data_IF_719689805765
#
_entry.id   IF_719689805765
#
_cell.length_a   1.000
_cell.length_b   1.000
_cell.length_c   1.000
_cell.angle_alpha   90.00
_cell.angle_beta   90.00
_cell.angle_gamma   90.00
#
_symmetry.space_group_name_H-M   'P 1'
#
loop_
_entity.id
_entity.type
_entity.pdbx_description
1 polymer ?
#
# COMPACT_ATOMS: atom_id res chain seq x y z
N UNK A 1 -15.21 10.28 -0.64
CA UNK A 1 -14.97 9.65 -2.08
C UNK A 1 -14.57 10.44 -3.11
N UNK A 2 -13.48 9.52 -3.56
CA UNK A 2 -12.67 10.04 -4.85
C UNK A 2 -13.02 9.23 -6.35
N UNK A 3 -12.62 9.68 -7.14
CA UNK A 3 -13.27 8.70 -8.23
C UNK A 3 -11.98 8.81 -9.57
N UNK A 4 -11.23 8.18 -10.28
CA UNK A 4 -10.20 8.42 -10.79
C UNK A 4 -10.64 7.72 -12.03
N UNK A 5 -10.65 7.76 -13.19
CA UNK A 5 -10.99 7.89 -14.61
C UNK A 5 -9.64 6.91 -15.48
N UNK A 6 -9.96 5.66 -16.45
CA UNK A 6 -8.67 6.05 -16.95
C UNK A 6 -8.53 7.18 -17.71
N UNK A 7 -6.88 7.06 -18.46
CA UNK A 7 -6.06 8.23 -18.65
C UNK A 7 -5.71 9.76 -17.72
N UNK A 8 -6.50 9.40 -16.56
CA UNK A 8 -5.98 9.69 -15.02
C UNK A 8 -4.70 9.76 -14.52
N UNK A 9 -3.97 10.50 -13.81
CA UNK A 9 -3.14 10.12 -13.25
C UNK A 9 -3.23 9.51 -12.04
N UNK A 10 -3.32 8.62 -11.35
CA UNK A 10 -3.11 7.60 -10.62
C UNK A 10 -2.28 8.20 -9.41
N UNK A 11 -2.89 8.86 -8.37
CA UNK A 11 -1.95 9.31 -7.23
C UNK A 11 -1.70 8.10 -6.44
N UNK A 12 -0.76 8.43 -5.14
CA UNK A 12 -1.24 7.28 -4.60
C UNK A 12 -1.75 6.97 -3.40
N UNK A 13 -2.69 6.29 -3.38
CA UNK A 13 -4.28 5.80 -2.65
C UNK A 13 -4.04 5.45 -1.34
N UNK A 14 -4.32 6.55 -0.54
CA UNK A 14 -4.53 5.95 0.83
C UNK A 14 -5.24 6.02 1.74
N UNK A 15 -6.43 5.34 1.34
CA UNK A 15 -7.57 5.03 1.79
C UNK A 15 -8.04 3.58 1.34
N UNK A 16 -9.35 3.03 1.34
CA UNK A 16 -9.79 2.02 1.02
C UNK A 16 -10.45 2.25 -0.55
N UNK A 17 -9.52 1.30 -1.42
CA UNK A 17 -10.37 0.99 -2.74
C UNK A 17 -10.61 0.06 -3.41
N UNK A 18 -11.01 0.25 -4.71
CA UNK A 18 -12.41 -0.33 -5.27
C UNK A 18 -11.87 -0.10 -6.98
N UNK A 19 -11.57 -1.07 -7.42
CA UNK A 19 -11.61 -0.92 -8.88
C UNK A 19 -12.64 -1.91 -9.23
N UNK A 20 -13.33 -0.89 -10.25
CA UNK A 20 -14.48 -1.61 -11.21
C UNK A 20 -14.49 -2.27 -12.09
N UNK A 21 -14.33 -3.12 -12.46
CA UNK A 21 -14.10 -3.94 -13.53
C UNK A 21 -15.63 -4.95 -13.85
N UNK A 22 -15.49 -4.74 -15.62
CA UNK A 22 -16.90 -5.27 -16.20
C UNK A 22 -16.93 -4.92 -18.01
N UNK A 23 -17.70 -5.44 -18.26
CA UNK A 23 -18.04 -5.39 -19.62
C UNK A 23 -17.97 -3.85 -19.86
N UNK A 24 -17.59 -3.16 -20.76
CA UNK A 24 -17.25 -1.63 -21.20
C UNK A 24 -18.26 -1.11 -22.42
N UNK A 25 -18.94 0.24 -22.74
CA UNK A 25 -19.53 0.20 -23.75
C UNK A 25 -19.63 2.10 -24.30
N UNK A 26 -20.07 2.06 -25.95
CA UNK A 26 -19.94 3.55 -25.83
C UNK A 26 -21.66 4.03 -25.38
N UNK A 27 -22.54 2.84 -25.46
CA UNK A 27 -23.77 2.77 -25.39
C UNK A 27 -24.32 2.88 -22.93
N UNK A 28 -24.81 4.51 -22.99
CA UNK A 28 -25.02 4.27 -21.65
C UNK A 28 -25.90 3.15 -21.03
N UNK A 29 -26.70 2.72 -21.51
CA UNK A 29 -27.36 1.79 -21.23
C UNK A 29 -26.20 0.61 -20.66
N UNK A 30 -25.12 0.25 -21.02
CA UNK A 30 -25.05 -0.69 -21.10
C UNK A 30 -23.35 -0.75 -20.18
N UNK A 31 -23.72 0.37 -19.51
CA UNK A 31 -22.36 0.86 -18.39
C UNK A 31 -22.86 1.41 -17.11
N UNK A 32 -24.34 1.37 -17.13
CA UNK A 32 -25.58 2.30 -16.22
C UNK A 32 -24.95 1.99 -14.92
N UNK A 33 -24.78 0.24 -14.73
CA UNK A 33 -23.86 -0.15 -13.78
C UNK A 33 -22.81 0.00 -12.71
N UNK A 34 -22.36 0.61 -13.57
CA UNK A 34 -20.78 1.73 -12.52
C UNK A 34 -21.41 2.07 -11.69
N UNK A 35 -22.57 3.49 -12.97
CA UNK A 35 -22.89 4.20 -12.22
C UNK A 35 -23.73 4.20 -10.82
N UNK A 36 -24.38 2.99 -11.25
CA UNK A 36 -25.17 2.52 -10.33
C UNK A 36 -24.59 2.00 -8.81
N UNK A 37 -23.01 1.33 -9.08
CA UNK A 37 -22.31 1.04 -8.28
C UNK A 37 -21.19 2.45 -7.58
N UNK A 38 -21.16 3.41 -8.21
CA UNK A 38 -20.88 4.94 -7.62
C UNK A 38 -21.93 5.17 -6.44
N UNK A 39 -23.56 4.86 -6.90
CA UNK A 39 -24.37 6.27 -6.26
C UNK A 39 -24.40 4.88 -5.01
N UNK A 40 -24.83 3.64 -4.80
CA UNK A 40 -24.76 3.16 -3.90
C UNK A 40 -23.64 2.91 -2.74
N UNK A 41 -22.30 3.33 -3.53
CA UNK A 41 -21.11 3.49 -2.48
C UNK A 41 -21.19 4.38 -1.83
N UNK A 42 -21.59 5.54 -2.71
CA UNK A 42 -21.95 6.65 -2.16
C UNK A 42 -23.15 6.78 -1.16
N UNK A 43 -24.52 6.61 -1.20
CA UNK A 43 -24.97 6.09 -0.44
C UNK A 43 -25.22 5.54 0.60
N UNK A 44 -24.13 4.50 0.87
CA UNK A 44 -23.78 3.80 1.63
C UNK A 44 -22.56 4.26 2.48
N UNK A 45 -22.25 5.63 2.20
CA UNK A 45 -21.24 6.42 3.07
C UNK A 45 -19.76 6.19 3.13
N UNK A 46 -19.58 5.27 1.61
CA UNK A 46 -18.15 5.01 1.40
C UNK A 46 -17.56 6.19 1.02
N UNK A 47 -15.94 6.54 1.77
CA UNK A 47 -15.39 7.99 1.21
C UNK A 47 -13.91 7.20 0.74
N UNK A 48 -13.93 6.03 0.45
CA UNK A 48 -12.28 5.75 -0.19
C UNK A 48 -12.03 6.10 -1.58
N UNK A 49 -11.56 5.78 -2.54
CA UNK A 49 -11.12 5.52 -3.81
C UNK A 49 -11.84 4.69 -4.48
N UNK A 50 -12.13 5.11 -5.95
CA UNK A 50 -12.78 4.21 -7.21
C UNK A 50 -12.10 4.63 -8.26
N UNK A 51 -11.89 3.46 -9.31
CA UNK A 51 -10.81 3.39 -9.57
C UNK A 51 -11.81 3.16 -11.45
N UNK A 52 -11.85 3.79 -12.31
CA UNK A 52 -12.51 3.40 -13.23
C UNK A 52 -12.26 3.08 -14.68
N UNK A 53 -12.19 1.82 -15.69
CA UNK A 53 -11.41 1.73 -16.83
C UNK A 53 -12.47 2.63 -17.59
N UNK A 54 -13.16 3.43 -17.25
CA UNK A 54 -13.62 4.18 -18.07
C UNK A 54 -13.54 5.77 -18.62
N UNK A 55 -13.09 6.71 -19.81
CA UNK A 55 -13.00 7.87 -19.72
C UNK A 55 -14.47 8.64 -18.99
N UNK A 56 -13.53 9.72 -18.30
CA UNK A 56 -14.84 10.73 -18.19
C UNK A 56 -15.15 11.21 -19.04
N UNK A 57 -14.77 11.74 -19.87
CA UNK A 57 -15.67 12.26 -20.98
C UNK A 57 -15.63 11.53 -22.36
N UNK A 58 -16.87 11.46 -23.23
CA UNK A 58 -16.68 10.73 -24.06
C UNK A 58 -16.00 11.57 -25.70
N UNK A 59 -15.53 10.76 -26.56
CA UNK A 59 -15.15 11.30 -27.53
C UNK A 59 -13.54 10.99 -27.98
N UNK A 60 -12.62 10.97 -26.68
CA UNK A 60 -11.21 10.49 -26.56
C UNK A 60 -10.92 9.30 -27.80
N UNK A 61 -10.38 9.03 -28.91
CA UNK A 61 -9.85 7.46 -29.48
C UNK A 61 -8.78 7.05 -28.32
N UNK A 62 -9.56 5.75 -27.92
CA UNK A 62 -9.20 4.88 -26.71
C UNK A 62 -7.68 4.39 -27.26
N UNK A 63 -6.63 5.27 -26.91
CA UNK A 63 -5.07 4.39 -26.72
C UNK A 63 -4.92 3.26 -26.09
N UNK A 64 -5.28 2.05 -26.93
CA UNK A 64 -5.49 0.93 -26.31
C UNK A 64 -4.03 0.25 -25.42
N UNK A 65 -2.78 0.16 -25.73
CA UNK A 65 -1.71 0.36 -25.17
C UNK A 65 -1.99 1.29 -23.83
N UNK A 66 -2.09 2.87 -23.44
CA UNK A 66 -2.04 3.46 -22.73
C UNK A 66 -3.51 2.96 -22.06
N UNK A 67 -4.50 2.86 -22.63
CA UNK A 67 -6.04 2.28 -21.58
C UNK A 67 -5.42 0.65 -20.65
N UNK A 68 -4.84 0.07 -20.94
CA UNK A 68 -3.65 -1.28 -20.59
C UNK A 68 -2.83 -0.72 -19.77
N UNK A 69 -2.39 -0.19 -19.50
CA UNK A 69 -1.03 0.33 -18.58
C UNK A 69 -1.78 0.81 -17.04
N UNK A 70 -2.60 1.59 -17.89
CA UNK A 70 -3.53 2.25 -16.77
C UNK A 70 -4.72 1.31 -15.96
N UNK A 71 -5.12 0.60 -16.41
CA UNK A 71 -6.03 -0.71 -15.90
C UNK A 71 -4.85 -1.67 -15.10
N UNK A 72 -3.70 -1.66 -15.66
CA UNK A 72 -2.95 -3.07 -14.71
C UNK A 72 -2.53 -2.02 -13.96
N UNK A 73 -1.62 -0.92 -13.53
CA UNK A 73 -1.81 0.17 -12.69
C UNK A 73 -2.53 0.02 -11.65
N UNK A 74 -4.16 0.66 -12.34
CA UNK A 74 -5.03 0.44 -11.02
C UNK A 74 -5.07 -0.76 -10.30
N UNK A 75 -5.33 -1.85 -10.96
CA UNK A 75 -5.41 -2.79 -10.72
C UNK A 75 -3.87 -3.36 -9.63
N UNK A 76 -3.05 -2.94 -9.68
CA UNK A 76 -1.80 -3.23 -8.87
C UNK A 76 -2.34 -2.34 -7.41
N UNK A 77 -2.74 -0.98 -7.53
CA UNK A 77 -2.97 -0.10 -6.64
C UNK A 77 -4.56 -0.71 -5.61
N UNK A 78 -5.50 -1.28 -6.43
CA UNK A 78 -6.48 -1.39 -5.27
C UNK A 78 -6.89 -2.21 -4.43
N UNK A 79 -7.49 -2.00 -3.86
CA UNK A 79 -7.59 -3.25 -2.68
C UNK A 79 -8.38 -4.80 -2.59
N UNK A 80 -9.52 -4.01 -3.59
CA UNK A 80 -10.62 -5.14 -3.90
C UNK A 80 -10.73 -4.48 -5.61
N UNK A 81 -10.35 -5.82 -6.30
CA UNK A 81 -10.97 -5.86 -7.67
C UNK A 81 -12.46 -6.49 -8.16
N UNK A 82 -13.28 -5.96 -8.31
CA UNK A 82 -14.47 -6.05 -8.20
C UNK A 82 -15.28 -6.52 -9.64
N UNK A 83 -15.62 -7.49 -9.79
CA UNK A 83 -15.89 -7.92 -11.47
C UNK A 83 -17.25 -8.23 -11.10
N UNK A 84 -17.96 -6.92 -12.27
CA UNK A 84 -19.83 -7.38 -12.15
C UNK A 84 -19.32 -7.83 -14.00
N UNK A 85 -20.52 -8.64 -14.14
CA UNK A 85 -20.33 -9.08 -15.58
C UNK A 85 -21.79 -9.43 -16.03
N UNK A 86 -22.49 -8.56 -16.04
CA UNK A 86 -24.28 -8.47 -16.55
C UNK A 86 -24.37 -8.74 -18.12
N UNK A 87 -23.47 -10.02 -18.76
CA UNK A 87 -23.30 -10.61 -20.24
C UNK A 87 -24.58 -10.96 -20.98
N UNK A 88 -24.87 -9.77 -21.61
CA UNK A 88 -25.71 -10.41 -22.87
C UNK A 88 -25.04 -10.43 -23.76
N UNK A 89 -24.76 -11.78 -24.78
CA UNK A 89 -24.31 -11.84 -25.76
C UNK A 89 -23.96 -11.52 -27.29
N UNK A 90 -25.59 -10.65 -27.23
CA UNK A 90 -25.32 -9.46 -28.68
C UNK A 90 -25.10 -8.07 -28.15
N UNK A 91 -25.39 -7.63 -27.04
CA UNK A 91 -25.19 -6.14 -26.85
C UNK A 91 -24.11 -6.18 -25.83
N UNK A 92 -23.46 -6.66 -24.86
CA UNK A 92 -22.66 -6.34 -23.61
C UNK A 92 -21.90 -8.04 -23.44
N UNK A 93 -20.93 -8.38 -24.62
CA UNK A 93 -20.93 -10.02 -24.68
C UNK A 93 -19.26 -9.80 -23.77
N UNK A 94 -18.75 -8.54 -23.10
CA UNK A 94 -17.79 -8.45 -21.97
C UNK A 94 -16.70 -10.16 -22.27
N UNK A 95 -15.88 -9.65 -23.80
CA UNK A 95 -15.11 -10.26 -23.71
C UNK A 95 -13.92 -10.23 -23.63
N UNK A 96 -13.21 -8.76 -23.58
CA UNK A 96 -12.34 -8.46 -22.72
C UNK A 96 -12.38 -8.51 -21.56
N UNK A 97 -13.62 -8.93 -20.35
CA UNK A 97 -13.76 -8.91 -19.08
C UNK A 97 -13.29 -10.68 -18.98
N UNK A 98 -13.62 -11.36 -19.91
CA UNK A 98 -12.87 -12.94 -19.73
C UNK A 98 -10.95 -13.16 -19.08
N UNK A 99 -10.60 -11.86 -20.03
CA UNK A 99 -9.00 -12.15 -20.03
C UNK A 99 -8.60 -11.49 -18.48
N UNK A 100 -9.38 -10.42 -18.06
CA UNK A 100 -9.19 -9.84 -16.74
C UNK A 100 -9.23 -10.81 -15.67
N UNK A 101 -10.35 -11.21 -16.09
CA UNK A 101 -10.72 -12.22 -14.63
C UNK A 101 -9.86 -13.46 -14.89
N UNK A 102 -9.30 -14.21 -15.89
CA UNK A 102 -8.43 -15.17 -15.80
C UNK A 102 -7.01 -14.73 -15.33
N UNK A 103 -6.88 -13.02 -15.78
CA UNK A 103 -5.29 -12.80 -15.14
C UNK A 103 -5.28 -12.31 -13.05
N UNK A 104 -6.64 -12.84 -12.93
CA UNK A 104 -6.94 -11.98 -11.46
C UNK A 104 -7.30 -12.62 -10.49
N UNK A 105 -8.45 -14.15 -11.02
CA UNK A 105 -9.02 -15.16 -10.49
C UNK A 105 -7.89 -15.35 -9.08
N UNK A 106 -7.04 -15.36 -9.21
CA UNK A 106 -5.98 -15.79 -8.24
C UNK A 106 -5.51 -14.53 -7.18
N UNK A 107 -6.04 -14.14 -7.81
CA UNK A 107 -5.71 -12.94 -6.34
C UNK A 107 -6.31 -12.46 -5.58
N UNK A 108 -5.92 -12.50 -4.35
CA UNK A 108 -7.04 -12.52 -3.04
C UNK A 108 -7.78 -10.78 -3.13
N UNK A 109 -7.67 -9.98 -3.84
CA UNK A 109 -8.36 -8.64 -4.33
C UNK A 109 -10.04 -9.23 -4.97
N UNK A 110 -9.55 -10.33 -5.61
CA UNK A 110 -10.73 -10.73 -6.80
C UNK A 110 -12.22 -10.58 -6.04
N UNK A 111 -13.00 -10.08 -6.67
CA UNK A 111 -14.43 -10.11 -6.18
C UNK A 111 -15.30 -10.51 -7.73
N UNK A 112 -16.18 -11.26 -7.65
CA UNK A 112 -17.13 -11.52 -8.85
C UNK A 112 -18.30 -11.44 -8.72
N UNK A 113 -19.44 -11.20 -9.40
CA UNK A 113 -21.07 -10.88 -9.41
C UNK A 113 -21.12 -11.10 -10.93
N UNK A 114 -22.41 -11.40 -11.06
CA UNK A 114 -23.27 -11.32 -12.42
C UNK A 114 -24.74 -11.77 -11.85
N UNK A 115 -25.67 -11.36 -12.37
CA UNK A 115 -27.20 -11.47 -12.47
C UNK A 115 -27.37 -12.83 -12.82
N UNK A 116 -28.17 -13.62 -12.03
CA UNK A 116 -28.39 -14.88 -12.58
C UNK A 116 -28.74 -15.65 -14.04
N UNK A 117 -29.37 -14.22 -14.71
CA UNK A 117 -29.65 -14.86 -16.49
C UNK A 117 -28.25 -14.65 -16.86
N UNK A 118 -27.02 -14.10 -16.65
CA UNK A 118 -25.94 -13.47 -17.35
C UNK A 118 -25.51 -15.13 -18.14
N UNK A 119 -25.49 -14.71 -19.34
CA UNK A 119 -25.36 -16.13 -20.49
C UNK A 119 -23.49 -15.93 -20.20
N UNK A 120 -23.53 -17.24 -20.62
CA UNK A 120 -22.24 -18.23 -20.40
C UNK A 120 -21.28 -17.74 -19.34
N UNK A 121 -21.93 -17.75 -18.17
CA UNK A 121 -21.21 -17.76 -16.97
C UNK A 121 -20.57 -18.76 -16.15
N UNK A 122 -21.35 -19.47 -16.55
CA UNK A 122 -21.01 -21.30 -15.79
C UNK A 122 -19.42 -21.58 -15.97
N UNK A 123 -18.63 -21.03 -16.81
CA UNK A 123 -17.09 -21.68 -16.68
C UNK A 123 -16.42 -20.73 -15.47
N UNK A 124 -17.04 -19.29 -15.80
CA UNK A 124 -16.42 -18.59 -14.89
C UNK A 124 -16.95 -18.53 -13.46
N UNK A 125 -17.95 -18.96 -13.15
CA UNK A 125 -18.55 -19.63 -11.62
C UNK A 125 -17.73 -20.78 -11.18
N UNK A 126 -17.59 -21.83 -12.43
CA UNK A 126 -16.70 -22.53 -11.85
C UNK A 126 -15.13 -22.54 -11.49
N UNK A 127 -14.84 -21.91 -12.63
CA UNK A 127 -13.60 -21.45 -12.26
C UNK A 127 -13.49 -20.50 -10.82
N UNK A 128 -14.45 -19.52 -10.18
CA UNK A 128 -14.47 -18.74 -9.23
C UNK A 128 -13.90 -19.90 -8.24
N UNK A 129 -15.30 -20.26 -7.69
CA UNK A 129 -15.41 -21.83 -6.78
C UNK A 129 -13.92 -22.27 -6.96
N UNK A 130 -13.72 -22.53 -7.33
CA UNK A 130 -12.43 -24.15 -7.67
C UNK A 130 -11.28 -23.12 -6.57
N UNK A 131 -11.02 -21.54 -7.31
CA UNK A 131 -10.11 -20.82 -6.09
C UNK A 131 -10.66 -20.03 -4.97
N UNK A 132 -12.23 -20.47 -4.36
CA UNK A 132 -12.81 -20.30 -3.37
C UNK A 132 -12.93 -18.94 -3.20
N UNK A 133 -13.44 -18.34 -4.56
CA UNK A 133 -14.77 -17.08 -4.52
C UNK A 133 -15.78 -17.87 -4.82
N UNK A 134 -16.82 -16.77 -3.84
CA UNK A 134 -17.95 -16.76 -4.48
C UNK A 134 -18.34 -16.03 -6.03
N UNK A 135 -19.75 -15.86 -5.92
CA UNK A 135 -20.03 -15.25 -6.98
C UNK A 135 -21.25 -14.84 -6.71
N UNK A 136 -21.42 -13.29 -6.91
CA UNK A 136 -22.92 -12.67 -6.14
C UNK A 136 -23.55 -12.33 -6.89
N UNK A 137 -24.89 -12.76 -6.71
CA UNK A 137 -26.29 -12.39 -8.18
C UNK A 137 -27.00 -11.31 -8.19
N UNK A 138 -26.61 -10.22 -7.41
CA UNK A 138 -26.70 -8.60 -7.80
C UNK A 138 -25.61 -7.78 -7.23
N UNK A 139 -25.47 -7.19 -7.74
CA UNK A 139 -24.71 -5.51 -7.95
C UNK A 139 -24.94 -5.13 -6.33
N UNK A 140 -26.30 -4.61 -5.55
CA UNK A 140 -25.96 -4.42 -4.04
C UNK A 140 -24.86 -5.67 -3.45
N UNK A 141 -25.44 -6.77 -3.46
CA UNK A 141 -24.90 -7.72 -2.74
C UNK A 141 -23.50 -7.88 -2.89
N UNK A 142 -22.74 -7.70 -4.16
CA UNK A 142 -21.32 -7.89 -4.29
C UNK A 142 -20.67 -6.23 -3.68
N UNK A 143 -21.61 -5.57 -4.07
CA UNK A 143 -20.96 -3.99 -3.03
C UNK A 143 -20.94 -4.38 -1.79
N UNK A 144 -21.80 -4.58 -1.40
CA UNK A 144 -21.25 -4.87 0.39
C UNK A 144 -20.75 -5.73 0.55
N UNK A 145 -20.45 -7.17 -0.02
CA UNK A 145 -19.39 -7.68 0.44
C UNK A 145 -18.18 -6.96 0.49
N UNK A 146 -17.91 -6.42 -1.15
CA UNK A 146 -16.61 -5.40 -1.16
C UNK A 146 -16.07 -4.80 0.02
N UNK A 147 -17.31 -3.85 0.26
CA UNK A 147 -17.17 -2.22 1.81
C UNK A 147 -17.11 -3.64 3.11
N UNK A 148 -17.47 -4.80 3.82
CA UNK A 148 -16.86 -5.62 4.92
C UNK A 148 -16.14 -6.30 4.31
N UNK A 149 -15.65 -6.59 3.11
CA UNK A 149 -14.05 -6.68 3.13
C UNK A 149 -13.36 -5.75 3.22
N UNK A 150 -13.46 -4.40 2.61
CA UNK A 150 -12.30 -3.65 2.94
C UNK A 150 -12.30 -2.70 4.60
N UNK A 151 -13.67 -3.18 5.19
CA UNK A 151 -13.66 -2.87 6.02
C UNK A 151 -12.70 -3.78 6.90
N UNK A 152 -12.36 -5.19 6.59
CA UNK A 152 -11.64 -6.14 7.52
C UNK A 152 -10.29 -5.91 7.41
N UNK A 153 -10.59 -5.57 6.11
CA UNK A 153 -9.16 -5.23 5.44
C UNK A 153 -8.44 -4.39 6.50
N UNK A 154 -8.86 -2.92 7.03
CA UNK A 154 -8.49 -1.45 7.46
C UNK A 154 -8.62 -1.98 8.46
N UNK A 155 -9.93 -2.48 8.90
CA UNK A 155 -9.92 -2.88 10.74
C UNK A 155 -8.59 -3.60 11.08
N UNK A 156 -8.11 -4.77 10.57
CA UNK A 156 -6.94 -5.25 10.68
C UNK A 156 -5.80 -4.49 10.82
N UNK A 157 -5.97 -3.56 9.90
CA UNK A 157 -4.51 -2.75 9.70
C UNK A 157 -4.95 -1.64 10.59
N UNK A 158 -6.07 -1.30 11.34
CA UNK A 158 -6.03 -0.11 12.41
C UNK A 158 -6.12 -0.82 13.99
N UNK A 159 -6.44 -2.49 14.30
CA UNK A 159 -6.79 -2.87 15.09
C UNK A 159 -5.21 -3.10 16.10
N UNK A 160 -4.17 -3.77 15.32
CA UNK A 160 -2.73 -3.86 15.67
C UNK A 160 -2.48 -3.83 13.95
N UNK A 161 -1.13 -3.14 13.78
CA UNK A 161 -0.88 -2.87 12.32
C UNK A 161 0.65 -2.96 11.93
N UNK A 162 1.83 -3.56 11.55
CA UNK A 162 2.32 -2.86 10.99
C UNK A 162 2.43 -2.51 9.74
N UNK A 163 2.56 -1.14 8.90
CA UNK A 163 1.99 -0.88 7.56
C UNK A 163 3.18 0.45 7.42
N UNK A 164 2.95 1.04 5.86
CA UNK A 164 3.90 1.47 5.41
C UNK A 164 2.67 3.04 5.93
N UNK A 165 3.85 3.92 6.33
CA UNK A 165 3.01 5.43 6.33
C UNK A 165 2.85 6.19 5.45
N UNK A 166 1.85 6.69 5.52
CA UNK A 166 0.78 7.21 4.56
C UNK A 166 1.09 8.99 4.67
N UNK A 167 0.64 10.37 3.62
CA UNK A 167 0.79 11.53 4.09
C UNK A 167 -0.29 11.75 5.28
N UNK A 168 -1.26 10.79 5.87
CA UNK A 168 -2.33 11.14 6.39
C UNK A 168 -1.67 10.82 8.16
N UNK A 169 -0.54 10.10 8.24
CA UNK A 169 0.25 9.62 9.49
C UNK A 169 1.04 10.74 9.82
N UNK A 170 1.48 11.99 9.05
CA UNK A 170 2.36 13.20 9.41
C UNK A 170 2.29 13.89 10.91
N UNK A 171 1.43 14.00 11.09
CA UNK A 171 0.94 14.26 12.55
C UNK A 171 1.11 13.42 13.43
N UNK A 172 0.92 12.15 13.54
CA UNK A 172 1.34 11.24 14.51
C UNK A 172 2.44 10.74 14.57
N UNK A 173 3.18 11.23 13.23
CA UNK A 173 5.13 10.92 12.68
C UNK A 173 5.68 11.85 13.68
N UNK A 174 5.29 13.12 13.42
CA UNK A 174 5.70 14.13 13.92
C UNK A 174 6.04 14.11 15.76
N UNK A 175 4.47 13.41 16.14
CA UNK A 175 4.55 13.59 17.41
C UNK A 175 5.29 12.29 18.11
N UNK A 176 5.42 11.12 17.42
CA UNK A 176 6.36 10.36 17.69
C UNK A 176 7.59 10.23 17.92
N UNK A 177 8.19 11.22 16.73
CA UNK A 177 9.83 12.13 16.81
C UNK A 177 10.19 12.95 17.63
N UNK A 178 8.80 14.18 18.09
CA UNK A 178 9.44 14.76 18.68
C UNK A 178 8.91 13.71 20.54
N UNK A 179 8.16 12.74 20.67
CA UNK A 179 7.78 12.27 21.98
C UNK A 179 6.63 13.10 22.86
N UNK A 180 6.48 13.72 21.97
CA UNK A 180 4.66 14.77 22.02
C UNK A 180 3.40 13.90 21.66
N UNK A 181 2.70 14.42 22.52
CA UNK A 181 1.06 14.74 21.70
C UNK A 181 0.69 15.57 20.87
N UNK A 182 -0.04 14.50 19.65
CA UNK A 182 0.24 14.88 18.38
C UNK A 182 -0.32 16.88 18.41
N UNK A 183 -1.31 17.31 19.34
CA UNK A 183 -1.92 18.14 19.39
C UNK A 183 -0.98 19.03 19.72
N UNK A 184 0.16 19.01 20.47
CA UNK A 184 1.72 19.75 20.41
C UNK A 184 2.54 19.99 19.58
N UNK A 185 2.41 19.14 18.52
CA UNK A 185 3.80 19.11 17.04
C UNK A 185 3.73 20.50 16.67
N UNK A 186 4.61 21.36 16.61
CA UNK A 186 5.09 22.74 15.77
C UNK A 186 5.31 22.68 14.64
N UNK A 187 4.89 23.64 13.78
CA UNK A 187 4.09 23.28 12.01
C UNK A 187 6.46 22.80 11.54
N UNK A 188 7.06 23.46 12.25
CA UNK A 188 8.20 22.81 12.16
C UNK A 188 8.40 21.23 12.12
N UNK A 189 7.93 20.63 13.31
CA UNK A 189 8.07 19.16 13.18
C UNK A 189 7.40 18.40 11.91
N UNK A 190 5.98 18.99 11.94
CA UNK A 190 5.05 18.59 10.53
C UNK A 190 5.84 18.68 9.55
N UNK A 191 6.29 19.71 8.78
CA UNK A 191 7.36 19.83 7.82
C UNK A 191 8.54 19.22 7.81
N UNK A 192 9.08 18.78 8.46
CA UNK A 192 9.95 18.25 8.86
C UNK A 192 9.76 16.30 8.67
N UNK A 193 8.39 15.76 8.99
CA UNK A 193 7.88 14.48 8.76
C UNK A 193 7.48 14.96 7.38
N UNK A 194 6.92 15.67 7.06
CA UNK A 194 6.00 15.56 5.51
C UNK A 194 7.11 14.92 4.79
N UNK A 195 8.51 16.03 4.61
CA UNK A 195 9.54 16.23 3.79
C UNK A 195 10.17 14.74 3.81
N UNK A 196 10.30 14.13 5.40
CA UNK A 196 10.81 12.44 5.57
C UNK A 196 9.87 11.58 4.43
N UNK A 197 8.58 11.88 5.14
CA UNK A 197 7.97 10.86 4.20
C UNK A 197 8.33 10.48 2.33
N UNK A 198 8.00 12.24 1.76
CA UNK A 198 8.13 12.59 0.29
C UNK A 198 9.35 11.91 -0.06
N UNK A 199 10.49 12.20 0.69
CA UNK A 199 11.97 11.72 -0.21
C UNK A 199 12.04 10.29 0.08
N UNK A 200 11.57 9.68 1.16
CA UNK A 200 11.62 8.00 1.29
C UNK A 200 11.04 7.39 -0.51
N UNK A 201 9.58 8.19 -0.30
CA UNK A 201 8.57 7.63 -1.85
C UNK A 201 9.48 7.73 -2.85
N UNK A 202 10.23 9.05 -3.05
CA UNK A 202 10.94 9.18 -4.15
C UNK A 202 12.19 8.62 -4.26
N UNK A 203 12.45 8.14 -3.32
CA UNK A 203 13.68 7.04 -3.22
C UNK A 203 13.44 5.71 -3.41
N UNK A 204 12.57 5.61 -3.16
CA UNK A 204 11.85 3.64 -2.60
C UNK A 204 12.10 3.31 -1.79
N UNK A 205 12.48 4.09 -0.75
CA UNK A 205 12.88 3.72 0.35
C UNK A 205 11.36 3.38 1.93
N UNK A 206 11.38 2.88 2.84
CA UNK A 206 10.22 2.36 3.19
C UNK A 206 9.80 2.86 4.48
N UNK A 207 8.85 3.28 5.17
CA UNK A 207 8.70 4.26 6.43
C UNK A 207 7.79 3.46 7.07
N UNK A 208 8.43 2.92 7.91
CA UNK A 208 6.82 1.60 8.64
C UNK A 208 6.57 2.19 9.55
N UNK A 209 5.34 1.95 10.08
CA UNK A 209 4.21 2.68 11.43
C UNK A 209 3.98 1.10 11.56
N UNK A 210 4.14 1.06 13.49
CA UNK A 210 3.13 0.48 14.33
C UNK A 210 2.23 1.13 14.62
N UNK A 211 0.46 0.49 14.32
CA UNK A 211 -0.10 0.84 14.60
C UNK A 211 -0.73 0.20 16.22
N UNK A 212 -1.42 0.58 16.78
CA UNK A 212 -2.28 0.10 18.10
C UNK A 212 -3.49 0.85 18.37
N UNK A 213 -4.61 0.40 18.09
CA UNK A 213 -5.94 1.28 17.80
C UNK A 213 -6.23 2.70 17.09
N UNK A 214 -5.09 2.81 16.14
CA UNK A 214 -5.65 3.72 15.01
C UNK A 214 -4.40 4.62 15.38
N UNK A 215 -3.23 4.65 16.40
CA UNK A 215 -2.09 5.37 17.41
C UNK A 215 -1.16 4.91 16.69
N UNK A 216 -0.34 5.70 16.20
CA UNK A 216 1.52 5.46 15.61
C UNK A 216 2.10 5.51 16.76
N UNK A 217 2.66 4.07 17.04
CA UNK A 217 3.52 3.92 18.56
C UNK A 217 4.84 3.58 18.35
N UNK A 218 4.97 3.10 16.46
CA UNK A 218 6.09 2.90 16.89
C UNK A 218 6.98 3.19 14.93
N UNK A 219 7.94 3.41 14.39
CA UNK A 219 8.29 3.76 13.37
C UNK A 219 9.73 3.04 13.32
N UNK A 220 9.89 2.54 11.58
CA UNK A 220 10.92 2.35 11.31
C UNK A 220 11.44 2.86 10.01
N UNK A 221 12.63 3.69 9.86
CA UNK A 221 12.51 3.79 8.48
C UNK A 221 13.46 2.53 7.77
N UNK A 222 13.52 2.10 6.39
CA UNK A 222 14.42 1.18 5.63
C UNK A 222 14.98 1.98 4.21
N UNK A 223 16.49 1.90 4.54
CA UNK A 223 16.47 2.78 2.98
C UNK A 223 17.36 1.76 1.52
N UNK A 224 16.75 1.46 0.79
CA UNK A 224 17.71 0.63 -0.47
C UNK A 224 18.87 1.68 -0.64
N UNK A 225 20.29 0.72 -0.86
CA UNK A 225 21.35 0.74 -1.29
C UNK A 225 21.83 -0.23 -2.27
N UNK A 226 22.43 0.40 -3.81
CA UNK A 226 23.05 -0.92 -4.62
C UNK A 226 24.84 -0.50 -3.99
N UNK A 227 25.00 -2.07 -3.89
CA UNK A 227 26.50 -2.19 -3.41
C UNK A 227 27.06 -2.91 -4.49
N UNK A 228 28.09 -2.02 -4.86
CA UNK A 228 29.27 -2.92 -6.37
C UNK A 228 30.22 -3.16 -5.53
N UNK A 229 31.08 -4.08 -5.54
CA UNK A 229 32.20 -4.61 -4.87
C UNK A 229 33.20 -4.78 -6.41
N UNK A 230 34.40 -4.80 -6.24
CA UNK A 230 35.28 -4.78 -7.21
C UNK A 230 35.76 -6.70 -7.79
N UNK A 231 35.20 -7.58 -8.97
CA UNK A 231 35.22 -8.25 -9.14
C UNK A 231 34.01 -9.14 -8.63
N UNK A 232 32.35 -8.89 -7.67
CA UNK A 232 31.62 -9.33 -7.61
C UNK A 232 30.26 -8.47 -8.52
N UNK A 233 29.23 -9.18 -8.32
CA UNK A 233 27.73 -8.18 -8.79
C UNK A 233 27.37 -7.26 -8.13
N UNK A 234 26.57 -5.83 -8.73
CA UNK A 234 25.97 -5.17 -7.82
C UNK A 234 25.08 -5.76 -6.91
N UNK A 235 25.32 -5.47 -5.66
CA UNK A 235 23.91 -6.47 -5.00
C UNK A 235 23.29 -5.19 -4.54
N UNK A 236 21.44 -5.67 -4.55
CA UNK A 236 20.79 -4.44 -3.63
C UNK A 236 20.87 -4.90 -2.15
N UNK A 237 21.30 -3.49 -1.19
CA UNK A 237 20.91 -3.82 0.49
C UNK A 237 20.56 -3.17 0.87
N UNK A 238 20.23 -3.70 2.26
CA UNK A 238 19.02 -2.59 2.82
C UNK A 238 19.65 -2.15 4.27
N UNK A 239 19.54 -0.63 4.01
CA UNK A 239 20.17 -0.06 5.54
C UNK A 239 18.75 0.53 6.82
N UNK A 240 18.36 -0.27 7.65
CA UNK A 240 17.67 0.21 8.73
C UNK A 240 17.98 0.99 9.53
N UNK A 241 17.67 2.72 9.51
CA UNK A 241 17.73 3.65 10.04
C UNK A 241 16.73 3.88 11.14
N UNK A 242 16.39 4.45 11.99
CA UNK A 242 15.90 4.82 13.23
C UNK A 242 14.56 4.42 13.32
N UNK A 243 14.65 3.22 14.07
CA UNK A 243 13.34 2.88 15.02
C UNK A 243 13.23 3.49 16.19
N UNK A 244 12.04 3.61 16.47
CA UNK A 244 11.55 4.60 17.14
C UNK A 244 10.31 3.52 17.94
N UNK A 245 10.15 3.55 19.05
CA UNK A 245 9.07 3.22 19.96
C UNK A 245 8.97 4.00 20.60
N UNK A 246 7.36 4.93 21.01
CA UNK A 246 7.13 5.62 22.47
C UNK A 246 7.19 4.87 23.45
N UNK A 247 7.64 6.45 24.47
CA UNK A 247 8.03 5.83 25.63
C UNK A 247 7.39 4.94 26.71
N UNK A 248 6.26 4.93 26.57
CA UNK A 248 5.19 4.24 27.38
C UNK A 248 4.90 2.59 26.50
N UNK A 249 5.15 2.45 25.16
CA UNK A 249 5.18 1.22 24.53
C UNK A 249 6.43 1.00 24.22
N UNK A 250 7.79 1.46 24.72
CA UNK A 250 8.79 0.66 25.14
C UNK A 250 8.82 -0.91 25.66
N UNK A 251 9.74 -1.63 25.40
CA UNK A 251 9.51 -3.29 26.17
C UNK A 251 9.06 -4.19 26.05
N UNK A 252 7.93 -3.72 25.18
CA UNK A 252 6.85 -4.49 25.01
C UNK A 252 6.78 -4.99 23.49
N UNK A 253 8.66 -5.38 22.81
CA UNK A 253 8.48 -6.22 21.80
C UNK A 253 8.36 -5.44 20.21
N UNK A 254 7.81 -4.53 20.46
CA UNK A 254 7.25 -3.70 19.24
C UNK A 254 7.88 -3.58 18.09
N UNK A 255 8.99 -2.84 18.48
CA UNK A 255 10.56 -2.99 17.72
C UNK A 255 11.33 -3.69 16.93
N UNK A 256 11.30 -5.09 18.04
CA UNK A 256 11.43 -6.64 17.51
C UNK A 256 10.08 -7.37 16.19
N UNK A 257 8.72 -6.31 16.24
CA UNK A 257 8.42 -6.92 15.32
C UNK A 257 8.48 -6.08 14.17
N UNK A 258 8.57 -4.62 14.35
CA UNK A 258 9.06 -3.71 13.19
C UNK A 258 10.12 -4.07 12.40
N UNK A 259 11.52 -4.56 13.52
CA UNK A 259 12.57 -5.42 12.23
C UNK A 259 11.92 -6.27 11.43
N UNK A 260 11.61 -7.38 12.06
CA UNK A 260 11.12 -8.41 11.54
C UNK A 260 10.38 -8.09 10.24
N UNK A 261 8.97 -7.41 10.63
CA UNK A 261 8.41 -6.83 9.06
C UNK A 261 9.32 -6.33 8.34
N UNK A 262 10.21 -5.45 8.76
CA UNK A 262 11.72 -4.89 7.90
C UNK A 262 12.25 -5.73 6.89
N UNK A 263 12.76 -6.71 7.30
CA UNK A 263 13.47 -7.92 6.75
C UNK A 263 12.90 -8.73 6.20
N UNK A 264 11.43 -8.83 6.38
CA UNK A 264 10.58 -9.35 4.96
C UNK A 264 10.32 -8.57 3.70
N UNK A 265 10.00 -7.42 4.31
CA UNK A 265 9.91 -6.66 2.76
C UNK A 265 11.22 -6.39 2.35
N UNK A 266 12.37 -6.13 3.02
CA UNK A 266 14.09 -6.19 2.47
C UNK A 266 14.34 -7.68 1.07
N UNK A 267 14.07 -8.59 1.69
CA UNK A 267 13.67 -10.19 1.17
C UNK A 267 12.84 -9.98 -0.13
N UNK A 268 11.34 -9.51 0.10
CA UNK A 268 10.63 -9.33 -1.27
C UNK A 268 10.88 -8.30 -2.06
N UNK A 269 11.87 -7.33 -1.71
CA UNK A 269 12.29 -6.24 -2.76
C UNK A 269 13.58 -6.75 -3.46
N UNK A 270 14.02 -7.92 -2.96
CA UNK A 270 15.19 -8.79 -3.50
C UNK A 270 16.81 -8.36 -2.85
N UNK A 271 16.49 -7.80 -1.97
CA UNK A 271 17.83 -7.29 -0.94
C UNK A 271 18.90 -8.52 -0.66
N UNK A 272 20.06 -8.80 -0.96
CA UNK A 272 20.86 -10.12 -0.37
C UNK A 272 21.40 -9.94 1.22
N UNK A 273 20.93 -8.49 1.53
CA UNK A 273 21.55 -8.42 3.07
C UNK A 273 20.74 -7.39 3.54
N UNK A 274 20.79 -6.86 5.13
CA UNK A 274 20.37 -5.63 5.79
C UNK A 274 21.57 -5.28 6.56
N UNK A 275 21.70 -4.09 6.78
CA UNK A 275 22.70 -3.45 7.90
C UNK A 275 22.21 -2.43 8.77
N UNK A 276 22.44 -2.37 9.54
CA UNK A 276 21.83 -1.76 10.68
C UNK A 276 23.23 -0.48 11.38
N UNK A 277 23.04 0.15 11.99
CA UNK A 277 24.17 0.60 12.97
C UNK A 277 23.22 0.60 14.46
N UNK A 278 24.05 0.63 15.43
CA UNK A 278 23.83 1.24 16.83
C UNK A 278 24.59 1.56 17.78
N UNK A 279 24.08 2.69 18.31
CA UNK A 279 25.33 3.56 19.13
C UNK A 279 25.47 2.25 20.57
N UNK A 280 27.20 2.56 20.71
CA UNK A 280 27.31 2.05 21.96
C UNK A 280 27.02 2.37 22.72
N UNK A 281 26.77 1.21 23.90
CA UNK A 281 25.84 1.07 25.10
C UNK A 281 24.76 1.09 24.91
N UNK A 282 23.66 1.03 23.86
CA UNK A 282 22.38 0.75 23.76
C UNK A 282 22.23 -0.52 23.90
N UNK A 283 21.98 -1.49 24.65
CA UNK A 283 21.73 -2.97 25.12
C UNK A 283 20.76 -3.05 24.82
N UNK A 284 19.31 -2.41 24.77
CA UNK A 284 17.80 -3.20 24.34
C UNK A 284 17.88 -3.50 22.59
N UNK A 285 18.56 -2.25 22.12
CA UNK A 285 18.89 -2.15 20.70
C UNK A 285 19.40 -3.26 20.16
N UNK A 286 20.74 -3.47 21.06
CA UNK A 286 21.84 -4.47 20.59
C UNK A 286 21.33 -5.90 20.61
N UNK A 287 20.41 -6.34 21.96
CA UNK A 287 19.66 -7.70 22.14
C UNK A 287 18.91 -7.51 20.86
N UNK A 288 17.68 -6.64 20.92
CA UNK A 288 16.81 -6.88 19.77
C UNK A 288 17.79 -7.42 18.33
N UNK A 289 18.09 -6.53 18.13
CA UNK A 289 19.17 -6.92 16.58
C UNK A 289 19.62 -8.62 16.35
N UNK A 290 20.12 -9.23 18.06
CA UNK A 290 20.61 -10.16 18.32
C UNK A 290 19.70 -10.89 18.07
N UNK A 291 18.96 -11.03 18.80
CA UNK A 291 17.23 -11.50 18.63
C UNK A 291 16.52 -11.82 17.73
N UNK A 292 17.25 -10.73 16.63
CA UNK A 292 16.97 -11.05 15.09
C UNK A 292 17.81 -11.75 14.08
N UNK A 293 18.68 -12.31 14.67
CA UNK A 293 20.22 -13.04 13.70
C UNK A 293 20.91 -11.56 13.26
N UNK A 294 20.74 -10.54 13.22
CA UNK A 294 22.43 -9.80 13.20
C UNK A 294 23.29 -9.94 13.97
N UNK A 295 24.14 -10.35 12.60
CA UNK A 295 26.02 -10.19 13.66
C UNK A 295 26.72 -8.55 14.04
N UNK A 296 27.22 -8.44 15.19
CA UNK A 296 27.96 -7.69 15.18
C UNK A 296 29.54 -7.92 15.06
N UNK A 297 29.76 -6.69 13.96
CA UNK A 297 31.08 -6.72 13.57
C UNK A 297 32.22 -5.91 14.40
N UNK A 298 33.11 -6.65 14.69
CA UNK A 298 33.97 -6.47 15.87
C UNK A 298 34.79 -4.83 15.52
N UNK A 299 34.66 -4.23 14.43
CA UNK A 299 35.27 -2.82 13.88
C UNK A 299 34.47 -1.99 13.06
N UNK A 300 33.58 -1.15 13.33
CA UNK A 300 33.07 0.04 12.80
C UNK A 300 33.68 1.42 13.04
N UNK A 301 34.48 1.97 11.87
CA UNK A 301 35.03 3.38 11.84
C UNK A 301 34.35 4.22 10.76
N UNK A 302 33.73 5.09 11.81
CA UNK A 302 33.21 6.27 11.19
C UNK A 302 34.15 7.43 10.93
N UNK A 303 34.02 7.59 9.51
CA UNK A 303 34.92 9.48 9.31
C UNK A 303 33.65 10.22 8.70
N UNK A 304 34.23 11.83 9.37
CA UNK A 304 33.04 12.34 9.06
C UNK A 304 34.05 13.25 8.41
N UNK A 305 33.47 13.60 7.14
CA UNK A 305 34.16 14.61 6.02
C UNK A 305 32.73 16.01 6.34
N UNK A 306 33.26 17.36 6.53
CA UNK A 306 33.00 18.48 7.02
C UNK A 306 33.00 19.40 5.73
N UNK A 307 31.79 20.44 5.58
CA UNK A 307 32.54 21.19 4.33
C UNK A 307 31.55 22.95 4.76
N UNK A 308 32.32 23.55 5.01
CA UNK A 308 31.90 24.86 6.08
C UNK A 308 30.88 25.60 5.37
N UNK A 309 30.46 25.12 3.79
CA UNK A 309 29.57 25.42 3.26
C UNK A 309 27.89 24.75 3.30
N UNK A 310 28.52 23.54 4.14
CA UNK A 310 27.23 22.71 5.04
C UNK A 310 26.39 23.12 5.77
N UNK A 311 25.05 22.39 5.82
CA UNK A 311 24.40 22.82 7.13
C UNK A 311 25.24 22.00 8.40
N UNK A 312 25.84 22.21 9.53
CA UNK A 312 26.16 21.84 10.60
C UNK A 312 25.40 20.61 11.10
N UNK A 313 25.90 19.61 10.70
CA UNK A 313 25.40 18.00 11.24
C UNK A 313 24.95 18.48 12.32
N UNK A 314 23.36 17.87 12.72
CA UNK A 314 23.26 17.78 14.35
C UNK A 314 23.76 16.59 14.76
N UNK A 315 24.24 16.59 15.87
CA UNK A 315 24.63 15.01 16.53
C UNK A 315 24.21 14.28 16.17
N UNK A 316 24.65 12.76 15.81
CA UNK A 316 23.71 12.13 15.59
C UNK A 316 22.48 11.55 17.14
N UNK A 317 21.25 11.94 17.18
CA UNK A 317 20.17 12.34 18.13
C UNK A 317 20.57 11.22 18.93
N UNK A 318 20.58 11.10 19.75
CA UNK A 318 21.09 10.11 21.17
C UNK A 318 20.00 9.71 21.42
N UNK A 319 18.72 9.33 20.41
CA UNK A 319 17.21 8.14 20.29
C UNK A 319 17.83 7.43 21.94
N UNK A 320 17.48 7.71 22.93
CA UNK A 320 17.56 7.47 24.38
C UNK A 320 16.40 5.93 23.78
#
# INVERSE_FOLDING_TARGET
>A
MKIIHVFEKIPTILGPSIMLLGPSSLDEKVTAWRQEAIQHLQATGFDGTILIPEPRSRGSHVDYPLHLEWVLQACQQADVLLFWIPRHLVHMPALKTNVEVGMFIRSNKFMLGAPPDAQKMHYIRTLAAHYGHCCYETLPELLQAAQVRLQALWQQSSVRGIRQLRHDDVPQLAALYGQQEEGQVSAADLEQASRMLLQSEEKGDRLIGYFRQGELIGCLSMHFMMQALPGQPAERKAYLSSVIVGGDYQFQGIGTELVQHALQLAEQAGATGVQVQAVAGNHAVQRMLDKNGFLMEDLNFHFRFAKATWPANKPEVQLV
#
